data_IF_420602039510
#
_entry.id   IF_420602039510
#
_cell.length_a   1.000
_cell.length_b   1.000
_cell.length_c   1.000
_cell.angle_alpha   90.00
_cell.angle_beta   90.00
_cell.angle_gamma   90.00
#
_symmetry.space_group_name_H-M   'P 1'
#
loop_
_entity.id
_entity.type
_entity.pdbx_description
1 polymer ?
#
# COMPACT_ATOMS: atom_id res chain seq x y z
N UNK A 1 -24.38 17.39 32.37
CA UNK A 1 -24.00 16.45 30.99
C UNK A 1 -23.63 16.63 29.84
N UNK A 2 -21.90 15.85 29.65
CA UNK A 2 -21.08 16.31 28.92
C UNK A 2 -21.76 15.45 27.66
N UNK A 3 -22.49 15.97 26.39
CA UNK A 3 -22.82 15.52 25.78
C UNK A 3 -21.59 14.87 25.07
N UNK A 4 -21.10 13.48 25.06
CA UNK A 4 -20.12 13.17 24.44
C UNK A 4 -20.31 13.14 22.69
N UNK A 5 -19.34 14.48 22.15
CA UNK A 5 -19.89 14.87 20.59
C UNK A 5 -18.88 13.60 19.75
N UNK A 6 -19.76 12.38 19.38
CA UNK A 6 -18.83 11.55 18.69
C UNK A 6 -18.07 12.02 17.32
N UNK A 7 -18.65 13.45 16.87
CA UNK A 7 -17.89 13.93 15.99
C UNK A 7 -16.96 14.60 15.44
N UNK A 8 -16.41 15.09 17.16
CA UNK A 8 -15.08 15.60 17.47
C UNK A 8 -14.23 14.40 17.94
N UNK A 9 -14.63 13.21 18.58
CA UNK A 9 -13.66 12.40 18.92
C UNK A 9 -13.58 11.60 17.29
N UNK A 10 -14.71 11.56 16.23
CA UNK A 10 -14.13 11.03 15.07
C UNK A 10 -13.12 11.72 14.01
N UNK A 11 -13.57 13.16 14.36
CA UNK A 11 -12.41 14.05 13.85
C UNK A 11 -11.03 14.05 14.02
N UNK A 12 -10.75 13.93 15.61
CA UNK A 12 -9.49 13.60 16.05
C UNK A 12 -9.08 12.47 15.62
N UNK A 13 -9.64 11.59 15.64
CA UNK A 13 -9.30 10.45 14.75
C UNK A 13 -8.39 10.07 13.77
N UNK A 14 -9.54 10.84 13.09
CA UNK A 14 -9.10 11.11 11.57
C UNK A 14 -8.10 11.72 11.23
N UNK A 15 -7.48 12.81 12.05
CA UNK A 15 -6.25 13.76 12.22
C UNK A 15 -5.29 13.07 12.87
N UNK A 16 -5.11 12.41 13.74
CA UNK A 16 -4.26 11.23 14.19
C UNK A 16 -3.33 10.38 13.17
N UNK A 17 -4.42 9.63 12.11
CA UNK A 17 -4.39 8.43 11.76
C UNK A 17 -3.61 9.61 9.93
N UNK A 18 -3.74 10.36 9.59
CA UNK A 18 -3.41 11.12 8.84
C UNK A 18 -1.90 11.83 9.03
N UNK A 19 -1.82 11.91 10.40
CA UNK A 19 0.02 11.83 10.67
C UNK A 19 0.61 11.18 10.88
N UNK A 20 -0.01 10.35 11.21
CA UNK A 20 0.53 8.61 10.79
C UNK A 20 0.85 8.48 9.83
N UNK A 21 -0.07 8.70 8.64
CA UNK A 21 0.04 8.02 7.33
C UNK A 21 1.36 9.06 7.04
N UNK A 22 1.84 10.23 7.60
CA UNK A 22 2.62 10.68 6.78
C UNK A 22 3.86 10.69 7.65
N UNK A 23 3.87 10.17 8.75
CA UNK A 23 4.99 9.31 9.83
C UNK A 23 5.66 8.57 9.29
N UNK A 24 4.82 7.62 9.02
CA UNK A 24 4.77 6.08 8.09
C UNK A 24 5.59 6.19 6.72
N UNK A 25 5.36 7.18 5.89
CA UNK A 25 5.62 7.68 4.74
C UNK A 25 7.39 8.12 5.02
N UNK A 26 7.10 9.04 5.62
CA UNK A 26 8.50 9.43 5.74
C UNK A 26 9.72 8.80 6.18
N UNK A 27 8.87 7.53 7.09
CA UNK A 27 9.85 6.87 7.97
C UNK A 27 10.22 5.64 6.59
N UNK A 28 9.80 5.40 5.99
CA UNK A 28 9.40 4.65 4.93
C UNK A 28 10.44 4.37 3.65
N UNK A 29 10.54 5.87 3.27
CA UNK A 29 11.39 6.70 2.49
C UNK A 29 12.64 6.68 3.05
N UNK A 30 13.02 7.32 4.26
CA UNK A 30 14.22 7.06 4.62
C UNK A 30 14.40 5.76 5.08
N UNK A 31 13.91 4.74 5.39
CA UNK A 31 14.42 3.15 5.72
C UNK A 31 14.95 3.45 4.30
N UNK A 32 14.36 2.89 3.10
CA UNK A 32 14.89 2.54 1.54
C UNK A 32 16.05 3.39 1.53
N UNK A 33 15.91 4.76 1.71
CA UNK A 33 17.02 5.07 1.24
C UNK A 33 18.47 4.62 2.10
N UNK A 34 18.38 4.75 3.72
CA UNK A 34 19.31 3.76 4.34
C UNK A 34 19.51 2.57 3.69
N UNK A 35 19.21 1.47 3.16
CA UNK A 35 19.11 0.34 2.67
C UNK A 35 19.52 0.19 1.53
N UNK A 36 19.15 0.55 -0.06
CA UNK A 36 19.62 0.45 -0.77
C UNK A 36 20.61 1.77 -1.42
N UNK A 37 21.06 2.59 -0.68
CA UNK A 37 22.00 3.92 -0.23
C UNK A 37 21.88 4.74 -1.95
N UNK A 38 20.76 4.56 -2.61
CA UNK A 38 21.05 5.44 -4.25
C UNK A 38 19.58 6.28 -4.23
N UNK A 39 20.01 7.15 -4.31
CA UNK A 39 18.58 8.33 -3.88
C UNK A 39 17.57 8.09 -5.13
N UNK A 40 18.11 7.66 -6.70
CA UNK A 40 17.62 7.05 -7.23
C UNK A 40 16.35 6.17 -7.55
N UNK A 41 16.84 4.82 -7.03
CA UNK A 41 16.19 3.84 -6.44
C UNK A 41 14.79 4.48 -5.55
N UNK A 42 15.15 5.45 -4.67
CA UNK A 42 14.00 5.59 -3.76
C UNK A 42 12.79 6.30 -4.43
N UNK A 43 13.30 6.72 -5.29
CA UNK A 43 12.00 7.66 -6.45
C UNK A 43 11.03 7.05 -6.55
N UNK A 44 11.14 5.69 -7.21
CA UNK A 44 10.25 4.31 -7.31
C UNK A 44 9.32 3.94 -6.22
N UNK A 45 9.48 3.58 -5.02
CA UNK A 45 8.70 3.58 -4.07
C UNK A 45 7.71 4.71 -3.36
N UNK A 46 8.98 5.83 -3.79
CA UNK A 46 7.94 6.97 -2.88
C UNK A 46 7.21 7.55 -4.06
N UNK A 47 7.02 7.29 -5.32
CA UNK A 47 5.86 7.92 -5.79
C UNK A 47 5.10 6.84 -6.23
N UNK A 48 5.27 5.52 -6.04
CA UNK A 48 4.15 4.46 -6.01
C UNK A 48 3.12 4.38 -4.88
N UNK A 49 3.51 4.98 -3.71
CA UNK A 49 2.86 4.23 -2.14
C UNK A 49 1.89 5.76 -2.76
N UNK A 50 2.27 7.37 -2.74
CA UNK A 50 1.04 7.78 -3.47
C UNK A 50 -0.23 7.45 -4.41
N UNK A 51 0.22 7.26 -5.33
CA UNK A 51 -0.16 6.52 -7.04
C UNK A 51 -1.33 5.49 -6.19
N UNK A 52 -0.98 4.75 -5.41
CA UNK A 52 -1.51 3.50 -4.23
C UNK A 52 -2.79 3.87 -3.65
N UNK A 53 -2.24 5.03 -3.13
CA UNK A 53 -3.21 5.61 -1.89
C UNK A 53 -4.22 5.96 -2.44
N UNK A 54 -4.08 6.98 -3.52
CA UNK A 54 -4.80 8.15 -4.13
C UNK A 54 -6.10 6.67 -4.77
N UNK A 55 -5.05 6.10 -5.77
CA UNK A 55 -6.37 5.07 -6.02
C UNK A 55 -7.54 4.14 -5.13
N UNK A 56 -6.43 4.21 -3.89
CA UNK A 56 -7.72 2.80 -3.47
C UNK A 56 -8.95 4.21 -2.59
N UNK A 57 -8.33 5.33 -2.26
CA UNK A 57 -9.64 6.67 -2.13
C UNK A 57 -10.61 6.36 -3.41
N UNK A 58 -10.06 6.38 -4.72
CA UNK A 58 -11.03 6.36 -5.64
C UNK A 58 -11.91 5.20 -5.70
N UNK A 59 -11.08 4.16 -5.56
CA UNK A 59 -11.91 2.94 -5.55
C UNK A 59 -12.68 2.59 -4.53
N UNK A 60 -12.82 3.45 -3.59
CA UNK A 60 -13.59 3.72 -1.95
C UNK A 60 -14.62 4.29 -2.35
N UNK A 61 -14.81 5.18 -3.35
CA UNK A 61 -15.69 6.10 -3.57
C UNK A 61 -16.43 5.48 -4.69
N UNK A 62 -15.90 4.56 -5.44
CA UNK A 62 -16.69 4.10 -6.92
C UNK A 62 -17.33 2.58 -5.95
N UNK A 63 -16.67 2.14 -5.08
CA UNK A 63 -17.71 1.06 -4.32
C UNK A 63 -18.69 1.78 -3.11
N UNK A 64 -18.53 3.13 -2.84
CA UNK A 64 -19.74 4.04 -2.00
C UNK A 64 -19.77 3.24 -0.52
N UNK A 65 -17.84 3.40 -0.44
CA UNK A 65 -17.42 3.17 0.81
C UNK A 65 -17.54 3.85 1.88
N UNK A 66 -17.62 4.02 2.79
CA UNK A 66 -17.54 4.71 3.80
C UNK A 66 -15.67 4.78 4.42
N UNK A 67 -15.17 6.06 4.70
CA UNK A 67 -13.93 6.12 5.21
C UNK A 67 -14.78 6.31 6.48
N UNK A 68 -14.13 5.00 7.13
CA UNK A 68 -13.59 5.10 9.14
C UNK A 68 -12.60 4.52 9.61
N UNK A 69 -12.56 4.61 10.80
CA UNK A 69 -10.90 4.38 11.25
C UNK A 69 -10.52 2.89 11.16
N UNK A 70 -11.33 1.80 10.36
CA UNK A 70 -10.62 0.83 10.17
C UNK A 70 -10.05 0.38 8.84
N UNK A 71 -10.30 1.46 7.99
CA UNK A 71 -10.45 1.59 6.69
C UNK A 71 -8.97 2.00 6.40
N UNK A 72 -8.76 3.09 7.77
CA UNK A 72 -7.96 4.10 7.98
C UNK A 72 -6.53 3.36 8.36
N UNK A 73 -7.26 2.88 9.32
CA UNK A 73 -6.13 1.29 9.91
C UNK A 73 -5.47 0.70 8.91
N UNK A 74 -6.30 0.23 8.45
CA UNK A 74 -5.90 -1.00 6.97
C UNK A 74 -4.75 -0.08 5.95
N UNK A 75 -5.39 1.13 5.76
CA UNK A 75 -3.86 2.05 4.76
C UNK A 75 -2.46 2.11 5.35
N UNK A 76 -2.75 2.33 6.89
CA UNK A 76 -1.33 2.08 7.83
C UNK A 76 -0.80 0.79 7.57
N UNK A 77 -1.39 0.10 8.19
CA UNK A 77 -0.86 -1.75 7.25
C UNK A 77 -0.50 -1.75 5.92
N UNK A 78 -1.34 -1.72 5.22
CA UNK A 78 -0.57 -1.39 3.62
C UNK A 78 0.42 -1.30 3.22
N UNK A 79 0.83 0.23 3.75
CA UNK A 79 2.00 1.03 3.72
C UNK A 79 3.08 0.33 3.29
N UNK A 80 3.12 -0.45 4.90
CA UNK A 80 4.14 -1.40 5.14
C UNK A 80 4.24 -2.74 3.73
N UNK A 81 3.13 -3.51 3.61
CA UNK A 81 3.24 -4.00 2.52
C UNK A 81 3.45 -4.06 1.17
N UNK A 82 3.09 -2.68 0.99
CA UNK A 82 3.37 -2.18 -0.37
C UNK A 82 4.88 -1.42 -1.13
N UNK A 83 5.34 -1.44 0.71
CA UNK A 83 6.49 -0.69 0.47
C UNK A 83 7.31 -1.70 0.65
N UNK A 84 7.54 -3.40 1.01
CA UNK A 84 8.53 -4.54 1.11
C UNK A 84 7.88 -4.87 -0.41
N UNK A 85 7.16 -4.81 -1.29
CA UNK A 85 6.78 -5.18 -2.34
C UNK A 85 7.77 -4.35 -3.55
N UNK A 86 7.99 -2.91 -3.15
CA UNK A 86 7.95 -2.58 -4.01
C UNK A 86 9.84 -2.24 -3.74
N UNK A 87 10.06 -2.33 -2.70
CA UNK A 87 11.57 -2.48 -2.57
C UNK A 87 12.34 -3.65 -2.79
N UNK A 88 11.83 -4.96 -3.05
CA UNK A 88 11.94 -5.95 -3.86
C UNK A 88 12.10 -6.32 -5.01
N UNK A 89 11.67 -5.33 -5.40
CA UNK A 89 11.20 -5.21 -7.43
C UNK A 89 12.50 -4.41 -7.71
N UNK A 90 12.65 -2.71 -6.93
CA UNK A 90 13.60 -1.92 -6.91
C UNK A 90 14.86 -2.53 -6.91
N UNK A 91 15.19 -3.37 -5.92
CA UNK A 91 16.51 -4.16 -5.45
C UNK A 91 16.81 -4.93 -6.54
N UNK A 92 16.08 -5.81 -7.17
CA UNK A 92 16.22 -6.68 -8.23
C UNK A 92 16.29 -5.80 -9.83
N UNK A 93 16.05 -5.11 -9.71
CA UNK A 93 16.35 -4.49 -11.08
C UNK A 93 17.79 -3.27 -10.60
N UNK A 94 17.58 -3.17 -9.88
CA UNK A 94 19.69 -2.14 -9.59
C UNK A 94 20.64 -3.42 -9.64
N UNK A 95 20.05 -4.08 -8.76
CA UNK A 95 21.23 -5.28 -8.83
C UNK A 95 22.05 -5.89 -10.06
N UNK A 96 21.07 -5.81 -11.09
CA UNK A 96 20.75 -6.02 -12.65
C UNK A 96 21.83 -5.08 -12.82
N UNK A 97 21.54 -3.44 -13.08
CA UNK A 97 21.95 -2.38 -13.49
C UNK A 97 23.82 -1.92 -12.75
N UNK A 98 23.79 -2.91 -11.62
CA UNK A 98 25.43 -2.59 -11.48
C UNK A 98 25.93 -3.61 -11.72
N UNK A 99 25.62 -4.89 -12.18
CA UNK A 99 26.15 -6.13 -12.95
C UNK A 99 26.48 -5.84 -14.76
N UNK A 100 26.21 -4.50 -14.68
CA UNK A 100 26.30 -3.69 -16.70
C UNK A 100 24.97 -4.58 -17.36
N UNK A 101 24.08 -4.57 -17.05
CA UNK A 101 22.82 -4.80 -17.81
C UNK A 101 22.26 -3.35 -18.04
N UNK A 102 21.67 -3.42 -19.24
CA UNK A 102 21.30 -2.10 -19.74
C UNK A 102 19.48 -2.05 -18.71
N UNK A 103 20.01 -0.57 -18.35
CA UNK A 103 18.56 -0.36 -17.65
C UNK A 103 17.10 -0.79 -18.25
N UNK A 104 16.76 -0.66 -19.36
CA UNK A 104 15.56 -0.69 -20.10
C UNK A 104 15.63 -3.01 -19.73
N UNK A 105 16.56 -3.04 -19.77
CA UNK A 105 16.79 -4.78 -19.90
C UNK A 105 16.58 -5.11 -18.46
N UNK A 106 17.30 -4.78 -17.32
CA UNK A 106 17.42 -4.50 -16.17
C UNK A 106 15.80 -4.72 -15.47
N UNK A 107 15.46 -3.59 -15.76
CA UNK A 107 13.75 -3.64 -15.27
C UNK A 107 13.02 -4.85 -16.12
N UNK A 108 12.72 -5.14 -17.41
CA UNK A 108 11.95 -5.89 -17.54
C UNK A 108 12.31 -7.35 -17.34
N UNK A 109 13.59 -7.73 -16.79
CA UNK A 109 13.79 -8.89 -16.60
C UNK A 109 14.28 -8.55 -14.86
N UNK A 110 14.20 -8.18 -14.19
CA UNK A 110 14.18 -7.71 -12.66
C UNK A 110 12.82 -7.88 -12.88
N UNK A 111 11.96 -7.40 -12.98
CA UNK A 111 10.54 -6.97 -12.94
C UNK A 111 9.87 -8.39 -13.24
N UNK A 112 9.87 -8.80 -14.31
CA UNK A 112 9.66 -10.91 -14.43
C UNK A 112 9.97 -11.75 -13.33
N UNK A 113 10.91 -11.53 -13.10
CA UNK A 113 11.32 -12.51 -11.57
C UNK A 113 10.72 -12.50 -10.27
N UNK A 114 10.59 -11.31 -10.25
CA UNK A 114 9.64 -11.18 -8.94
C UNK A 114 7.94 -10.57 -9.19
N UNK A 115 7.89 -10.64 -10.10
CA UNK A 115 6.05 -10.30 -10.69
C UNK A 115 5.11 -11.47 -10.08
N UNK A 116 5.71 -13.36 -10.65
CA UNK A 116 5.19 -14.29 -9.43
C UNK A 116 5.36 -14.30 -8.24
N UNK A 117 6.59 -13.58 -7.31
CA UNK A 117 6.34 -13.66 -5.95
C UNK A 117 4.98 -12.61 -5.65
N UNK A 118 5.44 -11.37 -6.15
CA UNK A 118 4.27 -10.48 -5.99
C UNK A 118 2.86 -10.94 -5.80
N UNK A 119 2.69 -11.48 -7.41
CA UNK A 119 0.75 -12.27 -7.51
C UNK A 119 0.82 -12.92 -6.14
N UNK A 120 1.74 -13.79 -5.98
CA UNK A 120 1.40 -14.59 -5.18
C UNK A 120 1.10 -14.16 -3.62
N UNK A 121 1.62 -13.28 -3.26
CA UNK A 121 1.61 -12.50 -1.83
C UNK A 121 0.42 -11.70 -1.74
N UNK A 122 0.18 -10.89 -3.04
CA UNK A 122 -1.17 -10.49 -3.00
C UNK A 122 -2.28 -11.35 -2.58
N UNK A 123 -2.01 -12.89 -3.86
CA UNK A 123 -3.13 -13.39 -3.58
C UNK A 123 -3.54 -14.47 -2.19
N UNK A 124 -2.34 -14.35 -2.12
CA UNK A 124 -2.38 -14.79 -0.15
C UNK A 124 -2.70 -13.45 0.49
N UNK A 125 -2.41 -12.93 0.74
CA UNK A 125 -3.42 -11.45 1.58
C UNK A 125 -4.85 -11.08 1.04
N UNK A 126 -5.35 -11.52 0.22
CA UNK A 126 -6.51 -11.44 -0.64
C UNK A 126 -7.30 -12.50 0.01
N UNK A 127 -6.91 -14.07 0.19
CA UNK A 127 -7.45 -15.17 0.76
C UNK A 127 -7.66 -14.96 2.03
N UNK A 128 -6.50 -14.26 2.82
CA UNK A 128 -6.72 -14.27 4.35
C UNK A 128 -7.69 -12.89 5.15
N UNK A 129 -8.22 -11.77 4.17
CA UNK A 129 -8.88 -11.14 4.36
C UNK A 129 -10.00 -11.21 3.71
N UNK A 130 -10.29 -12.12 2.62
CA UNK A 130 -11.60 -12.78 2.25
C UNK A 130 -12.66 -13.11 3.00
N UNK A 131 -12.32 -14.12 4.07
CA UNK A 131 -12.90 -14.92 4.88
C UNK A 131 -13.92 -13.19 6.00
N UNK A 132 -12.96 -12.42 6.19
CA UNK A 132 -13.68 -11.23 7.06
C UNK A 132 -15.29 -10.59 6.34
N UNK A 133 -15.80 -10.63 4.76
CA UNK A 133 -16.83 -10.20 4.02
C UNK A 133 -17.87 -11.02 4.39
N UNK A 134 -17.39 -12.14 5.17
CA UNK A 134 -18.89 -13.10 5.58
C UNK A 134 -18.55 -12.85 6.63
N UNK A 135 -18.32 -12.33 7.57
CA UNK A 135 -18.74 -11.81 9.02
C UNK A 135 -19.85 -11.10 9.15
N UNK A 136 -21.22 -11.19 9.71
CA UNK A 136 -22.48 -10.83 10.27
C UNK A 136 -22.35 -9.72 11.09
N UNK A 137 -23.40 -8.79 11.30
CA UNK A 137 -23.38 -7.73 11.84
C UNK A 137 -22.92 -6.42 11.70
N UNK A 138 -23.07 -5.26 13.20
CA UNK A 138 -22.62 -4.26 12.59
C UNK A 138 -20.78 -4.38 12.33
N UNK A 139 -20.43 -5.25 13.20
CA UNK A 139 -18.19 -5.39 12.94
C UNK A 139 -18.27 -5.89 11.93
N UNK A 140 -18.84 -6.39 10.97
CA UNK A 140 -18.72 -7.10 10.06
C UNK A 140 -18.79 -6.37 8.90
N UNK A 141 -20.28 -5.23 8.47
CA UNK A 141 -20.05 -4.08 7.75
C UNK A 141 -18.49 -3.23 7.70
N UNK A 142 -17.75 -3.38 8.89
CA UNK A 142 -16.77 -2.50 9.23
C UNK A 142 -15.50 -3.38 8.79
N UNK A 143 -15.37 -4.75 8.64
CA UNK A 143 -14.34 -5.82 8.45
C UNK A 143 -14.53 -5.92 6.78
N UNK A 144 -15.83 -5.87 6.28
CA UNK A 144 -16.02 -6.22 5.04
C UNK A 144 -15.71 -4.87 4.24
N UNK A 145 -15.73 -3.41 4.93
CA UNK A 145 -15.53 -2.07 4.45
C UNK A 145 -13.53 -2.34 4.24
N UNK A 146 -13.11 -2.67 5.45
CA UNK A 146 -11.81 -2.80 5.46
C UNK A 146 -10.98 -3.93 4.38
N UNK A 147 -11.67 -5.02 4.02
CA UNK A 147 -11.05 -6.00 3.66
C UNK A 147 -11.67 -5.50 1.94
N UNK A 148 -12.44 -4.67 1.73
CA UNK A 148 -12.29 -4.54 -0.11
C UNK A 148 -11.31 -3.00 -0.17
N UNK A 149 -11.27 -1.92 0.63
CA UNK A 149 -9.92 -1.52 0.47
C UNK A 149 -8.75 -1.68 0.61
N UNK A 150 -8.35 -2.55 1.53
CA UNK A 150 -7.04 -3.43 1.52
C UNK A 150 -6.83 -4.27 0.01
N UNK A 151 -7.87 -5.06 -0.08
CA UNK A 151 -7.70 -5.04 -1.30
C UNK A 151 -7.73 -4.65 -2.63
N UNK A 152 -8.20 -3.42 -2.50
CA UNK A 152 -8.04 -2.25 -3.41
C UNK A 152 -7.12 -1.74 -3.64
N UNK A 153 -6.02 -1.80 -2.50
CA UNK A 153 -5.04 -1.05 -2.06
C UNK A 153 -3.96 -1.62 -2.40
N UNK A 154 -3.73 -3.06 -2.06
CA UNK A 154 -2.72 -3.73 -3.11
C UNK A 154 -3.17 -3.95 -4.39
N UNK A 155 -4.23 -4.48 -4.61
CA UNK A 155 -4.45 -4.27 -6.59
C UNK A 155 -4.16 -3.02 -7.08
N UNK A 156 -4.25 -2.00 -6.78
CA UNK A 156 -3.55 -0.45 -7.61
C UNK A 156 -2.58 -0.45 -7.03
N UNK A 157 -1.81 -1.43 -5.81
CA UNK A 157 -0.31 -0.80 -5.95
C UNK A 157 0.22 -1.72 -6.76
N UNK A 158 0.43 -3.10 -6.86
CA UNK A 158 0.91 -4.01 -8.11
C UNK A 158 1.02 -3.41 -9.31
N UNK A 159 -0.62 -3.27 -9.72
CA UNK A 159 -0.43 -1.86 -11.00
C UNK A 159 0.39 -0.47 -11.26
N UNK A 160 0.44 0.14 -10.18
CA UNK A 160 1.40 1.32 -9.71
C UNK A 160 3.02 0.38 -10.10
N UNK A 161 3.36 -0.15 -9.17
CA UNK A 161 4.68 -0.47 -9.67
C UNK A 161 4.76 -1.60 -10.90
N UNK A 162 4.08 -1.87 -11.54
CA UNK A 162 3.93 -2.41 -12.73
C UNK A 162 4.20 -1.51 -14.12
N UNK A 163 3.81 -0.20 -13.86
CA UNK A 163 3.77 1.24 -14.44
C UNK A 163 4.93 1.92 -14.11
N UNK A 164 5.25 1.69 -13.36
CA UNK A 164 7.13 2.73 -13.25
C UNK A 164 8.08 1.87 -13.14
N UNK A 165 7.89 0.25 -13.27
CA UNK A 165 9.19 -0.81 -13.58
C UNK A 165 9.16 -0.76 -15.26
N UNK A 166 8.31 -0.17 -15.88
CA UNK A 166 8.17 -0.20 -17.61
C UNK A 166 9.31 1.53 -17.95
#
# INVERSE_FOLDING_TARGET
EVAFNRATYVGAAIEEVYKSLIIAFILVVLIIYLFLGNLKAVIVPAVALPVSLIGSFLGLYLFDLSINIFVLLSFILAIGIITDDSVIMTDAIYNRIENGEAPLVAAYKGSKQITFAIIATTLILVAVFLPLIFIKGISGTLFKETAIALSCLLYTSDAADELVGV
#
